data_IF_995328309710
#
_entry.id   IF_995328309710
#
_cell.length_a   1.000
_cell.length_b   1.000
_cell.length_c   1.000
_cell.angle_alpha   90.00
_cell.angle_beta   90.00
_cell.angle_gamma   90.00
#
_symmetry.space_group_name_H-M   'P 1'
#
loop_
_entity.id
_entity.type
_entity.pdbx_description
1 polymer ?
#
# COMPACT_ATOMS: atom_id res chain seq x y z
N UNK A 1 -19.05 -8.67 1.76
CA UNK A 1 -17.75 -8.95 2.42
C UNK A 1 -17.43 -10.50 2.68
N UNK A 2 -16.18 -11.01 1.69
CA UNK A 2 -16.29 -12.52 1.51
C UNK A 2 -15.40 -12.99 2.92
N UNK A 3 -15.71 -13.92 4.23
CA UNK A 3 -15.69 -14.58 5.14
C UNK A 3 -13.97 -14.80 5.29
N UNK A 4 -13.65 -15.22 4.45
CA UNK A 4 -12.03 -15.61 3.84
C UNK A 4 -11.57 -14.26 4.13
N UNK A 5 -11.57 -13.45 4.21
CA UNK A 5 -10.62 -11.64 4.41
C UNK A 5 -10.87 -11.52 5.58
N UNK A 6 -11.89 -11.67 6.66
CA UNK A 6 -11.83 -11.90 7.80
C UNK A 6 -10.93 -12.14 8.76
N UNK A 7 -10.72 -13.51 8.08
CA UNK A 7 -9.72 -15.08 8.70
C UNK A 7 -8.01 -14.68 8.03
N UNK A 8 -7.89 -13.79 7.35
CA UNK A 8 -6.42 -13.32 7.13
C UNK A 8 -6.37 -11.86 7.47
N UNK A 9 -7.23 -11.31 7.84
CA UNK A 9 -7.11 -10.00 8.97
C UNK A 9 -6.47 -9.64 9.92
N UNK A 10 -6.60 -10.50 10.51
CA UNK A 10 -5.91 -11.49 11.85
C UNK A 10 -4.38 -11.74 11.97
N UNK A 11 -4.09 -12.23 10.47
CA UNK A 11 -2.50 -13.10 10.18
C UNK A 11 -1.53 -11.57 10.56
N UNK A 12 -0.49 -11.74 11.62
CA UNK A 12 0.32 -10.76 11.71
C UNK A 12 2.01 -11.19 11.36
N UNK A 13 2.99 -10.28 10.91
CA UNK A 13 4.14 -9.90 10.77
C UNK A 13 5.11 -9.29 10.95
N UNK A 14 6.03 -9.11 11.23
CA UNK A 14 7.17 -7.90 10.98
C UNK A 14 6.97 -7.54 9.48
N UNK A 15 6.42 -6.07 9.36
CA UNK A 15 6.44 -5.18 8.24
C UNK A 15 8.23 -4.69 8.07
N UNK A 16 8.85 -4.32 6.75
CA UNK A 16 9.88 -4.21 6.44
C UNK A 16 9.94 -2.94 6.01
N UNK A 17 8.64 -2.25 5.99
CA UNK A 17 8.22 -0.42 6.15
C UNK A 17 8.39 0.20 7.01
N UNK A 18 8.32 0.02 8.22
CA UNK A 18 8.02 0.20 9.46
C UNK A 18 8.66 -0.01 10.55
N UNK A 19 9.38 -1.06 10.51
CA UNK A 19 10.27 -1.69 11.27
C UNK A 19 9.35 -2.26 13.03
N UNK A 20 8.27 -2.90 12.79
CA UNK A 20 7.74 -3.05 13.84
C UNK A 20 6.57 -4.28 12.99
N UNK A 21 5.94 -5.10 14.06
CA UNK A 21 4.96 -6.35 13.82
C UNK A 21 3.18 -5.29 13.38
N UNK A 22 2.95 -5.88 12.35
CA UNK A 22 1.17 -5.41 11.70
C UNK A 22 0.59 -6.46 11.75
N UNK A 23 -0.80 -6.49 11.11
CA UNK A 23 -1.37 -7.56 10.94
C UNK A 23 -1.75 -7.12 9.68
N UNK A 24 -2.29 -7.95 8.90
CA UNK A 24 -2.90 -8.19 7.44
C UNK A 24 -3.85 -6.31 6.75
N UNK A 25 -5.04 -6.70 7.76
CA UNK A 25 -6.31 -5.80 7.86
C UNK A 25 -5.33 -4.43 7.91
N UNK A 26 -4.13 -3.84 8.65
CA UNK A 26 -3.43 -2.39 8.49
C UNK A 26 -2.77 -2.69 6.51
N UNK A 27 -2.37 -4.01 6.36
CA UNK A 27 -1.51 -3.89 4.98
C UNK A 27 -2.18 -4.01 4.33
N UNK A 28 -3.86 -4.03 4.06
CA UNK A 28 -4.61 -3.68 3.31
C UNK A 28 -5.38 -2.55 3.04
N UNK A 29 -5.07 -1.58 4.83
CA UNK A 29 -5.76 -0.23 4.29
C UNK A 29 -4.79 0.76 4.49
N UNK A 30 -3.35 0.73 4.63
CA UNK A 30 -2.31 1.44 4.73
C UNK A 30 -2.57 2.49 3.57
N UNK A 31 -2.47 2.57 2.71
CA UNK A 31 -2.75 3.66 1.06
C UNK A 31 -4.28 4.39 1.62
N UNK A 32 -4.86 5.04 2.50
CA UNK A 32 -6.26 5.14 2.42
C UNK A 32 -7.22 4.75 1.47
N UNK A 33 -7.16 3.64 2.00
CA UNK A 33 -8.39 2.60 1.61
C UNK A 33 -7.64 1.89 0.33
N UNK A 34 -6.53 1.98 -0.01
CA UNK A 34 -5.90 1.25 -0.69
C UNK A 34 -4.83 -0.09 0.12
N UNK A 35 -4.47 -1.24 -0.73
CA UNK A 35 -3.43 -2.10 0.01
C UNK A 35 -2.07 -1.54 0.29
N UNK A 36 -0.96 -1.91 0.95
CA UNK A 36 0.24 -1.28 0.40
C UNK A 36 0.85 -1.51 -0.47
N UNK A 37 1.65 -0.89 -0.79
CA UNK A 37 2.88 -1.35 -2.38
C UNK A 37 3.46 -3.02 -2.27
N UNK A 38 3.70 -3.33 -0.70
CA UNK A 38 4.57 -4.73 -0.62
C UNK A 38 3.79 -5.82 0.10
N UNK A 39 1.87 -5.37 0.02
CA UNK A 39 1.35 -6.36 0.02
C UNK A 39 1.58 -8.20 -0.31
N UNK A 40 1.17 -8.11 -1.68
CA UNK A 40 2.01 -9.25 -2.06
C UNK A 40 3.14 -9.74 -2.16
N UNK A 41 4.45 -9.21 -1.72
CA UNK A 41 5.70 -9.14 -1.56
C UNK A 41 5.57 -9.88 0.10
N UNK A 42 4.90 -9.47 0.93
CA UNK A 42 4.84 -10.00 2.07
C UNK A 42 3.85 -11.54 2.55
N UNK A 43 2.92 -11.14 1.88
CA UNK A 43 2.01 -12.24 1.96
C UNK A 43 1.45 -13.63 1.06
N UNK A 44 2.64 -13.09 0.10
CA UNK A 44 2.05 -14.50 -0.88
C UNK A 44 2.35 -16.13 -0.25
N UNK A 45 3.62 -16.41 0.58
CA UNK A 45 3.94 -17.55 1.29
C UNK A 45 2.92 -17.91 2.28
N UNK A 46 2.21 -16.89 3.30
CA UNK A 46 1.07 -17.35 3.78
C UNK A 46 -0.43 -17.66 3.55
N UNK A 47 -0.76 -17.00 2.42
CA UNK A 47 -2.13 -17.43 2.00
C UNK A 47 -2.20 -16.13 0.35
N UNK A 48 -3.02 -16.99 -0.50
CA UNK A 48 -3.09 -16.61 -1.96
C UNK A 48 -3.94 -14.74 -1.42
N UNK A 49 -2.97 -14.03 -1.31
CA UNK A 49 -2.77 -12.88 -1.15
C UNK A 49 -3.53 -12.33 -2.59
N UNK A 50 -3.15 -12.45 -3.55
CA UNK A 50 -3.45 -12.19 -5.20
C UNK A 50 -4.97 -12.23 -5.16
N UNK A 51 -5.80 -13.32 -4.90
CA UNK A 51 -6.79 -13.77 -5.29
C UNK A 51 -7.75 -12.56 -3.96
N UNK A 52 -7.20 -12.74 -2.94
CA UNK A 52 -8.44 -11.87 -2.04
C UNK A 52 -8.35 -10.44 -2.28
N UNK A 53 -6.58 -10.27 -2.71
CA UNK A 53 -7.15 -8.69 -3.48
C UNK A 53 -8.01 -8.32 -4.81
N UNK A 54 -7.78 -9.38 -5.61
CA UNK A 54 -8.69 -9.07 -6.83
C UNK A 54 -9.92 -9.28 -6.41
N UNK A 55 -10.73 -10.07 -5.27
CA UNK A 55 -12.48 -9.73 -4.76
C UNK A 55 -12.78 -8.58 -4.52
N UNK A 56 -11.35 -7.83 -3.80
CA UNK A 56 -11.64 -6.51 -3.19
C UNK A 56 -11.23 -5.37 -3.80
N UNK A 57 -10.74 -5.27 -4.89
CA UNK A 57 -9.92 -3.80 -5.21
C UNK A 57 -10.41 -4.08 -7.15
N UNK A 58 -10.43 -2.62 -7.29
CA UNK A 58 -10.60 -2.68 -9.13
C UNK A 58 -9.26 -3.42 -9.67
N UNK A 59 -8.59 -3.34 -10.76
CA UNK A 59 -7.55 -3.86 -11.39
C UNK A 59 -6.74 -2.12 -11.53
N UNK A 60 -7.30 -0.94 -11.56
CA UNK A 60 -7.26 0.33 -11.32
C UNK A 60 -6.77 0.85 -10.16
N UNK A 61 -6.99 0.28 -9.23
CA UNK A 61 -6.94 0.14 -7.75
C UNK A 61 -5.78 -0.44 -7.21
N UNK A 62 -5.49 -1.94 -7.56
CA UNK A 62 -4.37 -2.17 -7.77
C UNK A 62 -3.00 -2.18 -8.26
N UNK A 63 -3.39 -1.28 -9.48
CA UNK A 63 -2.15 -1.14 -10.00
C UNK A 63 -1.85 0.49 -9.47
N UNK A 64 -2.10 1.09 -8.65
CA UNK A 64 -2.07 2.41 -8.49
C UNK A 64 -1.33 1.99 -6.63
N UNK A 65 -2.22 1.32 -6.18
CA UNK A 65 -1.41 0.80 -4.95
C UNK A 65 -0.15 -0.17 -5.18
N UNK A 66 0.53 -0.57 -6.21
CA UNK A 66 1.16 -1.61 -6.61
C UNK A 66 1.96 -0.98 -7.14
N UNK A 67 2.11 0.60 -8.06
CA UNK A 67 3.03 1.16 -8.54
C UNK A 67 4.19 1.29 -7.74
N UNK A 68 5.71 1.45 -8.21
CA UNK A 68 6.73 2.13 -7.89
C UNK A 68 6.25 3.50 -7.54
N UNK A 69 6.88 3.87 -6.15
CA UNK A 69 6.93 5.12 -5.72
C UNK A 69 7.78 6.09 -6.94
N UNK A 70 7.05 7.43 -7.59
CA UNK A 70 7.95 8.58 -7.63
C UNK A 70 8.96 8.99 -7.70
N UNK A 71 10.11 8.81 -8.09
CA UNK A 71 11.36 9.32 -7.98
C UNK A 71 11.53 10.11 -7.13
N UNK A 72 12.23 10.21 -5.94
CA UNK A 72 12.69 11.10 -4.76
C UNK A 72 13.13 11.94 -5.46
N UNK A 73 13.81 12.59 -6.32
CA UNK A 73 14.63 13.58 -6.76
C UNK A 73 13.59 14.53 -7.79
N UNK A 74 12.10 14.07 -8.85
CA UNK A 74 11.00 14.06 -8.70
C UNK A 74 10.40 15.08 -7.96
N UNK A 75 9.84 14.19 -6.93
CA UNK A 75 8.88 14.89 -5.42
C UNK A 75 9.87 16.07 -5.30
N UNK A 76 11.30 16.01 -4.80
CA UNK A 76 12.00 17.12 -4.45
C UNK A 76 11.43 18.00 -5.44
N UNK A 77 12.05 18.19 -6.56
CA UNK A 77 12.02 19.06 -7.26
C UNK A 77 10.37 20.15 -7.47
N UNK A 78 9.47 19.05 -7.58
CA UNK A 78 8.12 19.43 -7.17
C UNK A 78 7.85 19.87 -6.06
N UNK A 79 8.23 20.18 -5.19
CA UNK A 79 7.71 20.40 -3.65
C UNK A 79 8.79 21.71 -3.60
N UNK A 80 10.07 22.07 -4.18
CA UNK A 80 10.77 23.36 -4.65
C UNK A 80 10.14 24.37 -5.26
N UNK A 81 9.33 23.34 -6.61
CA UNK A 81 9.09 24.26 -7.32
C UNK A 81 7.58 24.99 -6.61
N UNK A 82 6.59 24.12 -5.97
CA UNK A 82 5.26 25.11 -5.03
C UNK A 82 6.21 25.81 -3.89
N UNK A 83 7.02 25.67 -3.10
CA UNK A 83 7.65 26.80 -2.24
C UNK A 83 7.84 27.90 -2.95
N UNK A 84 8.96 27.46 -4.29
CA UNK A 84 8.58 29.26 -4.99
C UNK A 84 7.37 29.54 -5.41
N UNK A 85 6.43 29.13 -6.05
CA UNK A 85 5.80 29.55 -6.68
C UNK A 85 4.61 30.09 -5.13
N UNK A 86 4.79 29.49 -3.86
CA UNK A 86 4.02 30.07 -2.72
C UNK A 86 4.57 31.42 -1.57
N UNK A 87 5.93 31.97 -2.54
CA UNK A 87 6.82 32.92 -1.85
C UNK A 87 7.17 33.94 -2.99
N UNK A 88 5.91 33.72 -4.27
CA UNK A 88 6.07 34.93 -5.14
C UNK A 88 4.65 35.41 -5.18
N UNK A 89 3.98 35.31 -4.29
CA UNK A 89 2.97 35.60 -4.20
C UNK A 89 2.93 36.66 -2.33
#
# INVERSE_FOLDING_TARGET
MSEKTAENDARTRHCPLLGHEVNFAYCRQAGRDLPCRKVLDCWWRAFDVEALLREQFTPEQLQAALAPPPSKIATLVDLIDRARRANAD
#
